data_IF_074385496183
#
_entry.id   IF_074385496183
#
_cell.length_a   1.000
_cell.length_b   1.000
_cell.length_c   1.000
_cell.angle_alpha   90.00
_cell.angle_beta   90.00
_cell.angle_gamma   90.00
#
_symmetry.space_group_name_H-M   'P 1'
#
loop_
_entity.id
_entity.type
_entity.pdbx_description
1 polymer ?
#
# COMPACT_ATOMS: atom_id res chain seq x y z
N UNK A 1 -1.61 -2.40 12.75
CA UNK A 1 -1.97 -2.25 11.09
C UNK A 1 -1.17 -3.96 10.30
N UNK A 2 -1.70 -4.09 9.48
CA UNK A 2 -1.67 -4.89 8.77
C UNK A 2 -0.98 -5.04 7.56
N UNK A 3 -0.21 -5.52 7.09
CA UNK A 3 0.63 -5.35 5.47
C UNK A 3 0.14 -6.75 4.69
N UNK A 4 0.25 -5.98 3.60
CA UNK A 4 -0.14 -6.50 2.33
C UNK A 4 1.03 -6.57 1.29
N UNK A 5 1.58 -8.43 1.14
CA UNK A 5 2.82 -8.25 0.32
C UNK A 5 2.05 -8.40 -1.05
N UNK A 6 2.31 -7.87 -1.74
CA UNK A 6 1.47 -7.46 -3.42
C UNK A 6 2.62 -7.54 -4.25
N UNK A 7 2.88 -8.31 -5.16
CA UNK A 7 3.51 -8.39 -6.07
C UNK A 7 3.99 -6.75 -6.89
N UNK A 8 4.73 -6.01 -7.29
CA UNK A 8 4.63 -4.68 -8.27
C UNK A 8 4.42 -5.59 -9.64
N UNK A 9 3.28 -5.38 -9.99
CA UNK A 9 2.67 -5.75 -11.20
C UNK A 9 3.39 -4.44 -12.15
N UNK A 10 4.40 -4.95 -13.37
CA UNK A 10 4.15 -3.77 -14.06
C UNK A 10 3.13 -2.92 -15.02
N UNK A 11 2.11 -4.05 -15.28
CA UNK A 11 0.77 -3.73 -15.62
C UNK A 11 -0.42 -2.81 -14.89
N UNK A 12 0.04 -3.32 -14.00
CA UNK A 12 -1.44 -2.27 -13.24
C UNK A 12 -1.01 -1.20 -12.28
N UNK A 13 -1.51 -0.08 -12.45
CA UNK A 13 -0.93 1.07 -11.79
C UNK A 13 -1.25 1.90 -10.76
N UNK A 14 -1.16 1.05 -9.46
CA UNK A 14 -1.33 1.66 -8.03
C UNK A 14 -0.45 2.74 -8.21
N UNK A 15 0.52 2.94 -9.24
CA UNK A 15 1.18 3.93 -9.42
C UNK A 15 0.48 5.03 -9.65
N UNK A 16 -0.75 4.97 -10.35
CA UNK A 16 -1.63 6.48 -11.05
C UNK A 16 -1.99 6.67 -10.08
N UNK A 17 -2.71 5.81 -9.58
CA UNK A 17 -3.63 6.61 -7.89
C UNK A 17 -3.35 6.99 -6.93
N UNK A 18 -1.61 6.25 -6.59
CA UNK A 18 -1.12 7.28 -5.92
C UNK A 18 -0.76 8.66 -5.86
N UNK A 19 0.18 8.55 -7.47
CA UNK A 19 0.49 10.11 -7.51
C UNK A 19 -0.06 11.17 -7.79
N UNK A 20 -1.42 10.71 -8.26
CA UNK A 20 -2.56 11.72 -8.44
C UNK A 20 -3.45 11.56 -7.10
N UNK A 21 -3.12 11.11 -5.88
CA UNK A 21 -3.89 11.37 -4.42
C UNK A 21 -2.86 12.03 -4.43
N UNK A 22 -1.60 12.18 -3.93
CA UNK A 22 -0.47 12.78 -4.14
C UNK A 22 -0.76 14.41 -4.52
N UNK A 23 -0.60 14.33 -5.57
CA UNK A 23 -0.72 15.30 -6.45
C UNK A 23 -2.27 16.26 -5.98
N UNK A 24 -3.61 15.71 -5.89
CA UNK A 24 -4.27 16.22 -5.50
C UNK A 24 -4.35 16.49 -4.24
N UNK A 25 -3.80 16.48 -3.23
CA UNK A 25 -3.28 16.63 -1.60
C UNK A 25 -4.80 15.89 -1.00
N UNK A 26 -5.37 14.80 -1.39
CA UNK A 26 -6.41 14.09 -1.06
C UNK A 26 -5.59 12.85 -0.21
N UNK A 27 -6.45 13.62 1.35
CA UNK A 27 -6.19 12.71 2.06
C UNK A 27 -6.90 10.87 2.34
N UNK A 28 -8.11 10.62 1.63
CA UNK A 28 -8.61 9.51 1.02
C UNK A 28 -8.93 9.04 0.04
N UNK A 29 -8.90 7.65 -0.02
CA UNK A 29 -9.04 6.89 -1.75
C UNK A 29 -10.56 6.49 -1.01
N UNK A 30 -11.43 6.58 -1.99
CA UNK A 30 -12.51 6.14 -2.08
C UNK A 30 -12.19 4.69 -2.11
N UNK A 31 -13.22 3.86 -2.15
CA UNK A 31 -12.71 1.96 -1.68
C UNK A 31 -13.10 1.75 -3.23
N UNK A 32 -14.16 2.34 -3.87
CA UNK A 32 -14.60 1.41 -5.30
C UNK A 32 -13.34 2.03 -6.29
N UNK A 33 -12.49 3.04 -5.97
CA UNK A 33 -11.28 3.65 -7.10
C UNK A 33 -9.92 2.34 -6.71
N UNK A 34 -9.80 1.77 -5.72
CA UNK A 34 -8.86 0.36 -5.15
C UNK A 34 -8.79 -0.48 -6.36
N UNK A 35 -7.70 -1.15 -6.28
CA UNK A 35 -7.84 -2.23 -7.30
C UNK A 35 -8.87 -3.55 -6.45
N UNK A 36 -9.15 -4.62 -6.61
CA UNK A 36 -9.67 -5.65 -6.21
C UNK A 36 -9.14 -6.53 -5.08
N UNK A 37 -8.02 -6.32 -5.19
CA UNK A 37 -6.99 -6.78 -4.58
C UNK A 37 -6.82 -5.73 -2.86
N UNK A 38 -6.95 -4.62 -3.10
CA UNK A 38 -6.60 -3.64 -2.53
C UNK A 38 -7.88 -4.17 -1.58
N UNK A 39 -9.05 -3.92 -2.05
CA UNK A 39 -10.33 -4.02 -1.92
C UNK A 39 -10.39 -4.97 -0.86
N UNK A 40 -10.10 -6.10 -1.02
CA UNK A 40 -10.09 -7.48 -0.33
C UNK A 40 -8.80 -7.50 0.74
N UNK A 41 -8.04 -7.08 0.50
CA UNK A 41 -6.96 -6.87 1.59
C UNK A 41 -7.77 -5.25 3.10
N UNK A 42 -8.61 -4.50 2.34
CA UNK A 42 -9.24 -3.63 3.22
C UNK A 42 -10.33 -4.63 3.79
N UNK A 43 -11.01 -5.25 3.13
CA UNK A 43 -12.55 -6.03 4.06
C UNK A 43 -11.94 -7.09 4.88
N UNK A 44 -10.25 -7.65 4.32
CA UNK A 44 -9.96 -8.46 5.58
C UNK A 44 -9.30 -7.81 7.02
N UNK A 45 -8.45 -6.62 6.69
CA UNK A 45 -8.16 -5.86 7.71
C UNK A 45 -9.47 -5.29 8.71
N UNK A 46 -10.59 -5.05 7.66
CA UNK A 46 -12.18 -4.63 8.75
C UNK A 46 -12.53 -5.77 9.51
N UNK A 47 -12.64 -6.55 9.05
CA UNK A 47 -12.96 -7.98 10.00
C UNK A 47 -11.91 -8.46 10.94
N UNK A 48 -10.76 -8.21 10.83
CA UNK A 48 -9.59 -8.17 12.10
C UNK A 48 -9.98 -6.78 13.47
N UNK A 49 -10.39 -6.32 12.71
CA UNK A 49 -10.29 -5.01 13.59
C UNK A 49 -8.93 -3.98 13.03
N UNK A 50 -8.41 -4.14 12.61
CA UNK A 50 -7.71 -3.39 12.25
C UNK A 50 -7.23 -2.57 11.67
N UNK A 51 -7.76 -1.04 11.65
CA UNK A 51 -8.04 0.31 11.06
C UNK A 51 -6.66 0.45 9.62
N UNK A 52 -5.53 0.27 10.04
CA UNK A 52 -4.37 0.40 8.99
C UNK A 52 -3.40 -0.67 7.92
N UNK A 53 -3.69 -0.47 6.78
CA UNK A 53 -3.22 -1.43 5.82
C UNK A 53 -1.60 -0.75 5.11
N UNK A 54 -0.82 -1.27 5.50
CA UNK A 54 0.43 -0.99 4.90
C UNK A 54 0.59 -1.97 3.44
N UNK A 55 0.94 -1.49 2.34
CA UNK A 55 1.62 -2.15 1.13
C UNK A 55 2.84 -1.46 0.34
N UNK A 56 3.42 -2.16 0.02
CA UNK A 56 4.95 -1.37 -0.56
C UNK A 56 4.49 -1.18 -1.97
N UNK A 57 3.47 -1.11 -2.75
CA UNK A 57 2.85 -1.05 -3.88
C UNK A 57 1.75 0.31 -3.94
N UNK A 58 1.62 0.60 -2.85
CA UNK A 58 1.06 2.29 -2.60
C UNK A 58 2.53 2.91 -1.61
N UNK A 59 2.92 2.46 -0.65
CA UNK A 59 3.69 3.41 0.13
C UNK A 59 4.68 3.57 -0.28
N UNK A 60 5.42 3.04 -1.11
CA UNK A 60 6.95 3.11 -1.40
C UNK A 60 6.71 4.41 -2.88
N UNK A 61 7.25 5.58 -3.02
CA UNK A 61 7.07 6.22 -4.29
C UNK A 61 8.04 5.50 -5.43
N UNK A 62 7.29 4.45 -6.45
CA UNK A 62 8.39 4.44 -7.30
C UNK A 62 8.79 5.19 -8.07
N UNK A 63 8.42 6.25 -8.08
CA UNK A 63 8.96 7.06 -9.57
C UNK A 63 10.34 7.74 -8.94
N UNK A 64 10.89 7.87 -8.11
CA UNK A 64 11.65 8.46 -7.33
C UNK A 64 13.13 7.74 -6.68
N UNK A 65 13.93 7.07 -7.11
CA UNK A 65 14.61 6.26 -7.06
C UNK A 65 15.33 6.49 -5.43
N UNK A 66 15.91 7.78 -4.85
CA UNK A 66 15.96 7.89 -3.10
C UNK A 66 14.89 7.50 -2.64
N UNK A 67 13.59 7.88 -2.54
CA UNK A 67 12.80 7.49 -1.97
C UNK A 67 12.08 6.39 -2.19
N UNK A 68 12.30 4.97 -3.07
CA UNK A 68 12.20 3.90 -3.39
C UNK A 68 13.25 2.88 -2.30
N UNK A 69 14.31 3.68 -2.39
CA UNK A 69 16.11 2.85 -1.52
C UNK A 69 15.56 2.99 -0.19
N UNK A 70 15.08 4.48 0.11
CA UNK A 70 14.46 4.50 1.50
C UNK A 70 13.40 3.31 2.53
N UNK A 71 12.67 3.55 1.00
CA UNK A 71 11.08 2.94 1.10
C UNK A 71 11.52 1.22 1.32
N UNK A 72 12.17 1.06 0.70
CA UNK A 72 12.66 -0.49 0.56
C UNK A 72 13.62 -1.05 1.80
N UNK A 73 14.95 0.30 2.09
CA UNK A 73 15.48 -0.10 3.61
C UNK A 73 14.51 -0.58 4.86
N UNK A 74 13.50 0.21 4.95
CA UNK A 74 12.72 0.28 6.31
C UNK A 74 11.31 -1.13 5.63
N UNK A 75 11.67 -1.65 4.79
CA UNK A 75 10.78 -2.83 4.60
C UNK A 75 10.59 -3.95 5.81
N UNK A 76 11.92 -4.18 6.24
CA UNK A 76 12.56 -4.93 7.06
C UNK A 76 11.53 -4.68 7.88
N UNK A 77 11.56 -3.66 8.89
CA UNK A 77 10.99 -3.00 10.15
C UNK A 77 9.49 -3.19 9.87
N UNK A 78 9.16 -2.57 9.09
CA UNK A 78 7.88 -2.60 8.57
C UNK A 78 7.14 -4.26 8.79
N UNK A 79 7.63 -4.94 7.87
CA UNK A 79 7.17 -6.00 7.89
C UNK A 79 7.96 -6.96 9.03
N UNK A 80 8.45 -6.17 10.00
CA UNK A 80 8.77 -6.90 11.77
C UNK A 80 7.34 -6.68 12.72
N UNK A 81 7.44 -5.09 12.53
CA UNK A 81 6.21 -4.65 13.78
C UNK A 81 4.38 -4.84 13.10
N UNK A 82 4.10 -5.55 12.16
CA UNK A 82 2.82 -5.76 12.03
C UNK A 82 1.78 -6.84 12.25
N UNK A 83 0.67 -6.74 12.53
CA UNK A 83 0.03 -7.79 13.06
C UNK A 83 -0.39 -9.12 12.43
N UNK A 84 -0.75 -9.16 11.15
CA UNK A 84 -0.72 -9.94 10.24
C UNK A 84 -0.51 -9.04 8.50
N UNK A 85 -0.02 -10.30 7.96
CA UNK A 85 0.54 -10.13 6.60
C UNK A 85 -0.20 -10.95 5.62
N UNK A 86 -0.99 -10.42 4.69
CA UNK A 86 -1.39 -11.01 3.41
C UNK A 86 -0.77 -11.27 2.64
N UNK A 87 -0.98 -12.42 1.92
CA UNK A 87 -0.01 -12.63 0.91
C UNK A 87 -0.67 -12.85 -0.52
#
# INVERSE_FOLDING_TARGET
>A
YACLSHRWAPTLPPRSLLKKLLDSHQRDILFELLLPTFQNAVLVCRGLQTSYLWTDSLCILQGDNDGKAKGISQMSAIYANRVVVLA
#
